data_IF_193225219427
#
_entry.id   IF_193225219427
#
_cell.length_a   1.000
_cell.length_b   1.000
_cell.length_c   1.000
_cell.angle_alpha   90.00
_cell.angle_beta   90.00
_cell.angle_gamma   90.00
#
_symmetry.space_group_name_H-M   'P 1'
#
loop_
_entity.id
_entity.type
_entity.pdbx_description
1 polymer ?
#
# COMPACT_ATOMS: atom_id res chain seq x y z
N UNK A 1 -57.98 -17.95 17.19
CA UNK A 1 -56.61 -18.39 16.87
C UNK A 1 -56.28 -18.34 15.57
N UNK A 2 -57.09 -17.72 14.52
CA UNK A 2 -56.24 -17.22 12.91
C UNK A 2 -54.90 -16.00 13.23
N UNK A 3 -55.32 -15.59 14.79
CA UNK A 3 -54.30 -14.38 14.72
C UNK A 3 -52.70 -14.69 15.63
N UNK A 4 -52.73 -15.95 15.90
CA UNK A 4 -51.74 -15.65 16.80
C UNK A 4 -50.79 -16.98 15.72
N UNK A 5 -51.15 -17.86 15.02
CA UNK A 5 -50.48 -18.50 14.33
C UNK A 5 -49.40 -17.88 13.18
N UNK A 6 -50.09 -16.44 12.61
CA UNK A 6 -49.51 -15.63 11.83
C UNK A 6 -48.33 -14.63 12.39
N UNK A 7 -49.08 -14.33 13.94
CA UNK A 7 -47.78 -13.94 14.57
C UNK A 7 -46.51 -14.42 14.95
N UNK A 8 -46.54 -15.87 14.92
CA UNK A 8 -45.29 -17.08 15.25
C UNK A 8 -44.76 -16.92 14.17
N UNK A 9 -45.40 -16.90 12.39
CA UNK A 9 -44.70 -17.09 11.46
C UNK A 9 -43.55 -15.68 10.69
N UNK A 10 -44.25 -14.81 11.56
CA UNK A 10 -43.64 -13.22 11.43
C UNK A 10 -42.44 -13.24 11.76
N UNK A 11 -42.56 -13.62 13.37
CA UNK A 11 -41.23 -14.02 14.30
C UNK A 11 -39.92 -14.92 14.08
N UNK A 12 -40.69 -16.26 13.20
CA UNK A 12 -39.88 -16.85 12.79
C UNK A 12 -38.76 -16.19 11.47
N UNK A 13 -39.91 -15.80 10.84
CA UNK A 13 -38.85 -15.48 9.53
C UNK A 13 -38.17 -13.94 9.48
N UNK A 14 -38.59 -13.31 10.50
CA UNK A 14 -37.93 -12.21 10.98
C UNK A 14 -36.28 -12.50 11.78
N UNK A 15 -36.49 -13.64 12.82
CA UNK A 15 -35.54 -14.20 13.79
C UNK A 15 -34.38 -15.19 12.70
N UNK A 16 -34.74 -15.65 11.28
CA UNK A 16 -33.75 -15.72 10.91
C UNK A 16 -33.28 -15.00 9.36
N UNK A 17 -34.44 -14.35 8.92
CA UNK A 17 -34.21 -13.93 7.77
C UNK A 17 -33.14 -12.72 7.90
N UNK A 18 -33.21 -11.94 9.28
CA UNK A 18 -32.18 -10.79 9.37
C UNK A 18 -30.39 -10.98 9.61
N UNK A 19 -30.47 -12.23 10.27
CA UNK A 19 -29.23 -12.68 10.32
C UNK A 19 -29.03 -12.88 9.19
N UNK A 20 -28.98 -13.70 8.71
CA UNK A 20 -29.01 -14.24 7.12
C UNK A 20 -28.30 -13.35 6.25
N UNK A 21 -29.09 -11.89 5.92
CA UNK A 21 -28.94 -11.13 5.45
C UNK A 21 -27.81 -10.55 5.59
N UNK A 22 -27.64 -10.46 7.23
CA UNK A 22 -26.44 -9.42 7.86
C UNK A 22 -25.05 -10.18 7.26
N UNK A 23 -25.20 -11.50 7.38
CA UNK A 23 -24.10 -12.61 7.27
C UNK A 23 -23.75 -12.46 5.85
N UNK A 24 -24.29 -12.31 4.66
CA UNK A 24 -24.33 -11.99 3.05
C UNK A 24 -23.90 -10.93 3.48
N UNK A 25 -24.05 -9.41 3.81
CA UNK A 25 -23.93 -8.21 3.38
C UNK A 25 -22.34 -7.97 3.97
N UNK A 26 -21.82 -8.77 5.36
CA UNK A 26 -20.84 -8.70 5.70
C UNK A 26 -19.28 -9.37 4.73
N UNK A 27 -19.91 -10.32 4.10
CA UNK A 27 -19.14 -11.40 3.38
C UNK A 27 -18.94 -10.52 2.03
N UNK A 28 -20.21 -10.14 1.14
CA UNK A 28 -19.96 -9.14 0.24
C UNK A 28 -19.03 -7.89 0.69
N UNK A 29 -19.00 -7.40 1.82
CA UNK A 29 -18.40 -5.93 2.19
C UNK A 29 -16.83 -6.63 2.39
N UNK A 30 -16.75 -8.16 2.92
CA UNK A 30 -15.56 -8.42 2.51
C UNK A 30 -14.61 -8.39 1.62
N UNK A 31 -15.45 -9.32 0.94
CA UNK A 31 -15.11 -9.75 -0.56
C UNK A 31 -14.69 -8.11 -1.44
N UNK A 32 -15.50 -7.29 -1.00
CA UNK A 32 -15.27 -5.94 -2.21
C UNK A 32 -13.86 -5.43 -1.28
N UNK A 33 -14.02 -5.74 0.11
CA UNK A 33 -12.75 -4.61 0.52
C UNK A 33 -11.58 -5.59 -0.13
N UNK A 34 -11.51 -6.69 0.36
CA UNK A 34 -10.27 -7.64 0.00
C UNK A 34 -9.75 -7.60 -1.36
N UNK A 35 -10.79 -7.08 -2.33
CA UNK A 35 -10.56 -7.27 -3.95
C UNK A 35 -10.17 -5.69 -4.42
N UNK A 36 -10.58 -4.74 -3.88
CA UNK A 36 -10.01 -3.11 -3.65
C UNK A 36 -8.68 -3.30 -3.20
N UNK A 37 -8.13 -4.20 -2.02
CA UNK A 37 -6.99 -4.27 -1.32
C UNK A 37 -6.26 -4.73 -1.75
N UNK A 38 -6.26 -5.88 -2.97
CA UNK A 38 -5.51 -6.22 -3.98
C UNK A 38 -5.56 -5.92 -5.55
N UNK A 39 -6.52 -4.56 -5.92
CA UNK A 39 -6.23 -3.85 -7.00
C UNK A 39 -5.09 -3.19 -6.63
N UNK A 40 -5.53 -2.24 -5.18
CA UNK A 40 -4.58 -1.65 -5.37
C UNK A 40 -3.02 -1.75 -5.07
N UNK A 41 -2.58 -3.17 -4.58
CA UNK A 41 -1.41 -3.47 -4.78
C UNK A 41 -0.87 -3.64 -6.23
N UNK A 42 -1.83 -4.15 -7.53
CA UNK A 42 -1.34 -4.70 -8.91
C UNK A 42 -1.42 -3.33 -9.66
N UNK A 43 -0.96 -2.29 -9.66
CA UNK A 43 -1.05 -0.83 -9.94
C UNK A 43 -0.32 -1.42 -12.15
N UNK A 44 -1.42 -1.42 -12.65
CA UNK A 44 -0.61 -1.53 -14.00
C UNK A 44 0.77 -0.84 -14.72
N UNK A 45 0.43 0.83 -13.99
CA UNK A 45 0.98 1.91 -14.29
C UNK A 45 2.63 1.73 -13.70
N UNK A 46 2.45 0.98 -12.27
CA UNK A 46 4.16 0.52 -12.17
C UNK A 46 4.39 -0.47 -12.58
N UNK A 47 3.84 -1.49 -13.42
CA UNK A 47 4.25 -2.62 -13.83
C UNK A 47 4.78 -2.20 -15.35
N UNK A 48 3.91 -1.68 -15.99
CA UNK A 48 4.39 -0.43 -16.98
C UNK A 48 5.71 0.40 -16.75
N UNK A 49 5.92 0.66 -16.26
CA UNK A 49 7.09 1.50 -15.75
C UNK A 49 8.32 1.12 -15.78
N UNK A 50 8.16 -0.36 -14.69
CA UNK A 50 9.26 -1.28 -14.67
C UNK A 50 9.61 -2.19 -15.60
N UNK A 51 8.67 -2.52 -16.54
CA UNK A 51 9.31 -3.29 -17.89
C UNK A 51 9.93 -2.54 -19.38
N UNK A 52 9.65 -1.29 -18.51
CA UNK A 52 9.96 0.00 -19.58
C UNK A 52 11.59 0.02 -19.55
N UNK A 53 12.31 -0.22 -18.14
CA UNK A 53 13.51 -0.19 -17.94
C UNK A 53 14.58 -1.03 -18.73
N UNK A 54 15.66 -0.83 -19.13
CA UNK A 54 16.69 -1.84 -19.70
C UNK A 54 17.57 -2.73 -18.71
N UNK A 55 17.57 -1.96 -17.35
CA UNK A 55 18.05 -2.62 -16.37
C UNK A 55 16.96 -2.95 -15.13
N UNK A 56 16.15 -3.52 -14.53
CA UNK A 56 15.28 -3.96 -13.72
C UNK A 56 15.45 -3.00 -12.41
N UNK A 57 15.15 -1.99 -11.60
CA UNK A 57 15.43 -1.63 -9.78
C UNK A 57 15.62 -2.99 -8.94
N UNK A 58 16.42 -2.81 -8.15
CA UNK A 58 16.03 -4.02 -7.28
C UNK A 58 14.89 -3.74 -6.38
N UNK A 59 14.15 -4.53 -6.19
CA UNK A 59 12.57 -3.98 -5.39
C UNK A 59 12.84 -5.07 -3.53
N UNK A 60 12.45 -3.73 -3.05
CA UNK A 60 12.23 -3.72 -1.80
C UNK A 60 10.85 -4.07 -1.56
N UNK A 61 10.63 -4.79 0.10
CA UNK A 61 9.03 -4.90 0.45
C UNK A 61 8.99 -3.49 1.60
N UNK A 62 8.36 -3.08 1.50
CA UNK A 62 7.21 -2.21 2.77
C UNK A 62 7.96 -2.68 3.48
N UNK A 63 7.66 -3.60 4.52
CA UNK A 63 8.31 -4.21 5.48
C UNK A 63 9.15 -4.29 5.99
N UNK A 64 10.65 -4.46 4.61
CA UNK A 64 11.69 -4.14 5.31
C UNK A 64 12.42 -2.81 5.08
N UNK A 65 11.57 -1.95 4.40
CA UNK A 65 11.79 -0.48 4.10
C UNK A 65 11.43 0.20 5.84
N UNK A 66 10.43 -0.10 6.44
CA UNK A 66 10.18 -0.21 7.58
C UNK A 66 10.63 -0.15 8.63
N UNK A 67 10.95 -1.22 8.72
CA UNK A 67 12.05 -1.98 10.26
C UNK A 67 13.53 -1.22 9.53
N UNK A 68 13.96 -1.38 8.34
CA UNK A 68 15.28 -0.63 8.49
C UNK A 68 15.22 1.11 8.90
N UNK A 69 13.80 1.53 9.04
CA UNK A 69 13.97 3.22 8.80
C UNK A 69 13.27 3.02 10.68
N UNK A 70 12.82 2.45 11.47
CA UNK A 70 12.66 2.41 12.48
C UNK A 70 11.12 2.59 12.49
N UNK A 71 10.14 2.46 11.34
CA UNK A 71 8.90 3.06 11.28
C UNK A 71 8.90 4.26 10.83
N UNK A 72 9.92 4.86 10.17
CA UNK A 72 10.27 5.75 9.55
C UNK A 72 9.80 6.76 10.50
N UNK A 73 10.62 6.77 11.87
CA UNK A 73 10.94 7.71 12.75
C UNK A 73 11.66 8.66 13.03
N UNK A 74 11.34 10.27 12.93
CA UNK A 74 11.88 10.73 12.98
C UNK A 74 13.10 11.24 13.39
N UNK A 75 13.85 10.69 14.65
CA UNK A 75 14.89 10.53 14.48
C UNK A 75 16.22 9.74 13.77
N UNK A 76 15.57 9.62 12.49
CA UNK A 76 16.00 9.20 11.51
C UNK A 76 16.12 9.17 10.17
N UNK A 77 15.58 10.85 10.38
CA UNK A 77 14.51 11.79 9.13
C UNK A 77 16.32 12.57 8.91
N UNK A 78 16.46 12.15 7.65
CA UNK A 78 17.46 12.51 6.36
C UNK A 78 17.05 14.54 6.24
N UNK A 79 16.14 14.34 5.95
CA UNK A 79 15.30 15.45 5.52
C UNK A 79 14.08 15.81 4.87
N UNK A 80 13.51 16.36 4.41
CA UNK A 80 12.24 16.88 3.57
C UNK A 80 12.08 17.65 2.76
N UNK A 81 11.40 17.13 1.23
CA UNK A 81 11.61 18.75 0.32
C UNK A 81 10.20 18.23 -0.18
N UNK A 82 9.69 18.85 -1.74
CA UNK A 82 8.64 18.57 -1.70
C UNK A 82 7.98 17.36 -2.42
N UNK A 83 8.33 16.22 -2.48
CA UNK A 83 8.29 15.15 -2.72
C UNK A 83 8.49 13.93 -1.74
N UNK A 84 8.37 14.32 -0.51
CA UNK A 84 8.72 13.34 0.72
C UNK A 84 9.58 13.75 1.60
N UNK A 85 10.03 12.88 2.41
CA UNK A 85 10.49 12.64 3.75
C UNK A 85 11.77 11.55 3.38
N UNK A 86 12.71 11.67 3.43
CA UNK A 86 13.96 11.05 3.35
C UNK A 86 14.55 10.11 4.55
N UNK A 87 14.67 9.20 5.07
CA UNK A 87 15.36 8.50 6.38
C UNK A 87 16.00 7.51 6.18
N UNK A 88 17.32 7.67 6.76
CA UNK A 88 18.35 6.53 7.12
C UNK A 88 17.91 5.26 7.33
N UNK A 89 18.61 4.40 6.50
CA UNK A 89 18.31 2.56 6.99
C UNK A 89 19.06 2.49 7.86
N UNK A 90 18.96 1.62 9.30
CA UNK A 90 19.68 1.12 9.85
C UNK A 90 19.71 -0.59 10.05
N UNK A 91 19.34 -0.89 9.15
CA UNK A 91 19.41 -2.63 9.17
C UNK A 91 20.02 -3.27 7.92
N UNK A 92 19.58 -2.10 7.30
CA UNK A 92 20.60 -2.73 5.24
C UNK A 92 21.91 -2.05 5.17
N UNK A 93 22.89 -3.01 4.74
CA UNK A 93 23.73 -3.85 5.57
C UNK A 93 25.19 -3.06 5.67
N UNK A 94 25.66 -3.35 7.31
CA UNK A 94 27.33 -2.90 7.48
C UNK A 94 28.13 -3.87 6.42
N UNK A 95 27.87 -4.65 5.61
CA UNK A 95 28.57 -5.16 4.99
C UNK A 95 29.10 -4.21 4.09
N UNK A 96 30.42 -3.86 3.60
CA UNK A 96 30.73 -2.45 2.75
C UNK A 96 30.87 -1.37 2.76
N UNK A 97 30.11 -1.07 4.29
CA UNK A 97 29.70 0.24 4.89
C UNK A 97 28.68 1.50 4.09
N UNK A 98 27.47 0.50 3.53
CA UNK A 98 26.84 1.01 2.24
C UNK A 98 25.85 1.33 3.42
N UNK A 99 25.89 2.99 3.20
CA UNK A 99 24.43 3.74 4.10
C UNK A 99 23.51 4.04 2.88
N UNK A 100 22.39 3.46 3.40
CA UNK A 100 21.21 3.61 2.45
C UNK A 100 20.17 5.02 2.76
N UNK A 101 19.59 5.99 1.93
CA UNK A 101 18.34 6.63 1.86
C UNK A 101 17.29 6.29 1.62
N UNK A 102 16.34 5.83 2.42
CA UNK A 102 15.02 5.79 2.21
C UNK A 102 13.61 7.01 1.75
N UNK A 103 13.74 7.29 1.26
CA UNK A 103 12.79 8.78 0.37
C UNK A 103 10.95 8.00 0.47
N UNK A 104 10.48 8.37 2.09
CA UNK A 104 8.89 8.38 1.76
C UNK A 104 7.80 9.44 0.99
N UNK A 105 7.19 8.91 0.10
CA UNK A 105 6.46 9.93 -0.68
C UNK A 105 5.54 10.07 -0.16
N UNK A 106 4.66 11.33 -0.15
CA UNK A 106 3.69 11.66 0.70
C UNK A 106 2.17 10.82 0.33
N UNK A 107 1.70 10.16 1.07
CA UNK A 107 0.39 8.92 0.79
C UNK A 107 -0.82 9.42 0.22
N UNK A 108 -1.28 10.65 0.33
CA UNK A 108 -2.51 11.62 0.83
C UNK A 108 -3.02 11.23 -1.22
N UNK A 109 -2.22 11.68 -2.12
CA UNK A 109 -2.42 11.57 -3.28
C UNK A 109 -2.01 11.05 -4.69
N UNK A 110 -3.19 11.20 -5.68
CA UNK A 110 -2.59 10.30 -6.74
C UNK A 110 -1.31 10.95 -7.55
N UNK A 111 -1.21 11.59 -7.52
CA UNK A 111 0.27 12.69 -7.70
C UNK A 111 1.22 12.46 -7.46
N UNK A 112 1.33 12.00 -5.96
CA UNK A 112 2.25 11.16 -5.20
C UNK A 112 2.94 10.08 -5.97
N UNK A 113 2.04 9.32 -6.58
CA UNK A 113 2.09 8.04 -7.32
C UNK A 113 2.94 8.30 -9.15
N UNK A 114 2.51 9.47 -9.47
CA UNK A 114 3.01 9.89 -10.69
C UNK A 114 4.34 10.83 -10.23
N UNK A 115 4.51 11.28 -8.88
CA UNK A 115 5.90 12.30 -8.61
C UNK A 115 7.21 10.99 -8.38
N UNK A 116 6.49 9.82 -7.85
CA UNK A 116 6.99 8.43 -7.48
C UNK A 116 7.57 7.65 -8.92
N UNK A 117 6.41 7.95 -10.11
CA UNK A 117 7.34 6.80 -11.59
C UNK A 117 7.78 8.03 -11.79
N UNK A 118 7.94 9.20 -11.87
CA UNK A 118 8.80 10.43 -12.67
C UNK A 118 10.19 9.98 -12.08
N UNK A 119 9.80 10.53 -10.88
CA UNK A 119 11.72 10.37 -10.30
C UNK A 119 12.13 8.75 -10.68
N UNK A 120 11.25 7.44 -10.40
CA UNK A 120 12.28 6.59 -10.95
C UNK A 120 12.47 6.40 -12.24
N UNK A 121 11.74 6.52 -13.26
CA UNK A 121 12.12 7.15 -14.66
C UNK A 121 13.51 7.75 -15.64
N UNK A 122 13.29 9.03 -14.59
CA UNK A 122 14.46 9.97 -14.61
C UNK A 122 15.60 9.64 -14.00
N UNK A 123 16.02 8.67 -12.90
CA UNK A 123 17.41 8.17 -12.24
C UNK A 123 17.49 7.26 -12.89
N UNK A 124 16.78 5.96 -13.40
CA UNK A 124 17.34 4.60 -13.98
C UNK A 124 18.14 5.31 -15.25
N UNK A 125 17.28 6.24 -16.13
CA UNK A 125 17.63 7.03 -17.32
C UNK A 125 18.89 7.93 -17.41
N UNK A 126 19.49 8.17 -16.34
CA UNK A 126 20.46 9.25 -16.26
C UNK A 126 21.57 8.48 -15.86
N UNK A 127 22.89 8.12 -15.77
CA UNK A 127 24.09 7.35 -14.70
C UNK A 127 25.08 8.67 -15.02
N UNK A 128 25.47 9.45 -14.36
CA UNK A 128 26.28 10.41 -14.36
C UNK A 128 27.34 10.40 -13.26
N UNK A 129 28.38 10.69 -13.11
CA UNK A 129 29.53 10.75 -11.56
C UNK A 129 28.98 11.61 -10.75
N UNK A 130 27.96 12.90 -11.18
CA UNK A 130 27.58 13.88 -10.71
C UNK A 130 25.63 14.50 -10.44
N UNK A 131 25.15 13.33 -10.71
CA UNK A 131 24.05 12.66 -10.78
C UNK A 131 23.56 11.36 -9.53
N UNK A 132 22.68 12.12 -8.34
CA UNK A 132 22.50 10.54 -7.53
C UNK A 132 21.11 9.83 -8.30
#
# INVERSE_FOLDING_TARGET
NLTKDNKLGIILALGIGLPAALVILGVGCWGVAMHRRQVAANDPNILGALKSFPETPREFSFKELKKGTNNFDDKQRLGEGGFGVVYKDTLLPKENNLEIAVKKFNRDKIKSKDDFLAELTIINRLRHKHLV
#
